data_IF_750145852373
#
_entry.id   IF_750145852373
#
_cell.length_a   1.000
_cell.length_b   1.000
_cell.length_c   1.000
_cell.angle_alpha   90.00
_cell.angle_beta   90.00
_cell.angle_gamma   90.00
#
_symmetry.space_group_name_H-M   'P 1'
#
loop_
_entity.id
_entity.type
_entity.pdbx_description
1 polymer ?
#
# COMPACT_ATOMS: atom_id res chain seq x y z
N UNK A 1 17.28 -18.10 -20.95
CA UNK A 1 16.67 -17.04 -20.23
C UNK A 1 16.15 -17.22 -19.39
N UNK A 2 16.83 -16.83 -18.13
CA UNK A 2 15.72 -17.11 -16.64
C UNK A 2 15.73 -16.16 -15.56
N UNK A 3 14.94 -15.34 -15.24
CA UNK A 3 14.55 -15.43 -13.86
C UNK A 3 13.25 -14.24 -14.18
N UNK A 4 11.79 -14.82 -13.79
CA UNK A 4 10.98 -14.31 -12.92
C UNK A 4 10.17 -13.03 -13.31
N UNK A 5 9.71 -12.85 -13.95
CA UNK A 5 8.30 -11.20 -14.05
C UNK A 5 7.29 -11.50 -13.55
N UNK A 6 7.30 -12.34 -12.37
CA UNK A 6 6.07 -12.69 -11.84
C UNK A 6 5.94 -12.99 -10.33
N UNK A 7 7.12 -12.40 -9.64
CA UNK A 7 7.26 -12.95 -8.22
C UNK A 7 6.78 -11.32 -7.00
N UNK A 8 6.15 -10.32 -8.18
CA UNK A 8 5.84 -9.24 -7.44
C UNK A 8 4.19 -9.27 -6.62
N UNK A 9 4.04 -9.29 -5.62
CA UNK A 9 2.67 -9.57 -5.42
C UNK A 9 1.67 -8.62 -6.40
N UNK A 10 0.07 -8.70 -6.29
CA UNK A 10 -0.30 -7.87 -6.98
C UNK A 10 -0.92 -6.57 -5.89
N UNK A 11 -0.77 -5.91 -6.62
CA UNK A 11 -0.42 -4.15 -6.33
C UNK A 11 -1.47 -3.78 -4.56
N UNK A 12 -3.16 -4.70 -5.06
CA UNK A 12 -3.83 -4.20 -4.23
C UNK A 12 -3.52 -5.09 -2.91
N UNK A 13 -3.05 -6.20 -2.65
CA UNK A 13 -2.71 -7.09 -1.82
C UNK A 13 -1.51 -6.28 -1.55
N UNK A 14 -0.32 -5.86 -1.96
CA UNK A 14 0.71 -5.75 -1.09
C UNK A 14 0.66 -4.29 -0.11
N UNK A 15 -0.65 -3.47 -0.65
CA UNK A 15 -0.75 -2.01 -0.47
C UNK A 15 -1.51 -2.29 0.93
N UNK A 16 -2.26 -3.49 0.90
CA UNK A 16 -2.81 -3.66 2.67
C UNK A 16 -2.18 -4.22 3.28
N UNK A 17 -1.18 -5.59 2.89
CA UNK A 17 -0.10 -5.63 3.68
C UNK A 17 0.99 -4.85 4.23
N UNK A 18 1.12 -3.67 3.53
CA UNK A 18 2.06 -2.35 4.01
C UNK A 18 1.01 -2.06 4.82
N UNK A 19 0.16 -1.80 4.70
CA UNK A 19 -1.05 -0.89 5.64
C UNK A 19 -1.13 -1.31 7.37
N UNK A 20 -1.44 -3.27 6.99
CA UNK A 20 -1.34 -3.74 8.44
C UNK A 20 0.23 -4.25 8.42
N UNK A 21 1.10 -3.54 8.15
CA UNK A 21 2.42 -3.72 8.84
C UNK A 21 2.74 -2.72 10.06
N UNK A 22 1.78 -1.59 10.09
CA UNK A 22 2.07 -0.57 10.55
C UNK A 22 2.97 0.27 10.32
N UNK A 23 4.21 0.16 9.31
CA UNK A 23 5.40 0.42 8.73
C UNK A 23 4.97 1.85 8.03
N UNK A 24 3.75 1.99 7.83
CA UNK A 24 2.39 3.47 6.86
C UNK A 24 1.60 3.99 7.51
N UNK A 25 1.87 5.26 7.67
CA UNK A 25 0.68 5.80 8.82
C UNK A 25 -0.38 6.63 7.59
N UNK A 26 -0.01 6.59 6.37
CA UNK A 26 -0.96 7.65 5.71
C UNK A 26 -0.61 7.20 4.02
N UNK A 27 -1.86 7.53 2.99
CA UNK A 27 -1.90 6.87 2.05
C UNK A 27 -0.92 7.54 1.08
N UNK A 28 -0.20 8.83 1.79
CA UNK A 28 1.30 9.07 0.99
C UNK A 28 2.97 8.23 1.03
N UNK A 29 2.49 7.97 2.35
CA UNK A 29 3.87 7.18 2.59
C UNK A 29 3.49 5.42 1.99
N UNK A 30 2.24 5.28 2.13
CA UNK A 30 2.23 4.08 1.33
C UNK A 30 2.42 4.05 -0.24
N UNK A 31 2.01 5.00 -0.63
CA UNK A 31 2.22 5.25 -2.45
C UNK A 31 3.89 5.15 -2.61
N UNK A 32 4.16 6.21 -1.57
CA UNK A 32 5.68 6.21 -1.64
C UNK A 32 6.22 4.71 -1.63
N UNK A 33 6.11 4.11 -0.78
CA UNK A 33 6.70 2.39 -0.66
C UNK A 33 6.26 1.46 -1.29
N UNK A 34 5.21 1.37 -2.22
CA UNK A 34 4.99 0.67 -3.40
C UNK A 34 5.84 1.35 -4.40
N UNK A 35 6.12 2.69 -4.67
CA UNK A 35 6.89 3.03 -5.83
C UNK A 35 8.26 3.04 -5.71
N UNK A 36 8.82 3.15 -4.44
CA UNK A 36 10.07 2.31 -4.08
C UNK A 36 10.23 1.21 -4.20
N UNK A 37 8.84 0.24 -4.23
CA UNK A 37 9.19 -1.48 -4.49
C UNK A 37 9.29 -1.65 -5.96
N UNK A 38 9.00 -0.34 -6.44
CA UNK A 38 9.07 -0.90 -8.31
C UNK A 38 7.58 -0.85 -8.76
N UNK A 39 6.87 -0.73 -8.01
CA UNK A 39 5.30 -0.61 -8.63
C UNK A 39 5.18 0.97 -9.59
N UNK A 40 4.21 0.57 -10.70
CA UNK A 40 4.57 1.91 -11.58
C UNK A 40 3.36 2.95 -10.93
N UNK A 41 4.28 4.42 -11.01
CA UNK A 41 3.09 5.50 -10.18
C UNK A 41 2.04 5.36 -10.66
N UNK A 42 1.70 5.76 -12.01
CA UNK A 42 0.45 5.72 -12.68
C UNK A 42 -0.66 4.37 -12.18
N UNK A 43 -0.04 3.19 -12.21
CA UNK A 43 -1.18 2.15 -11.44
C UNK A 43 -1.23 2.29 -10.13
N UNK A 44 -0.12 2.75 -9.53
CA UNK A 44 -0.80 3.06 -7.65
C UNK A 44 -1.66 3.91 -7.77
N UNK A 45 -1.40 5.16 -8.56
CA UNK A 45 -2.38 6.30 -8.03
C UNK A 45 -3.56 5.79 -8.33
N UNK A 46 -3.78 4.98 -9.83
CA UNK A 46 -5.06 4.59 -10.05
C UNK A 46 -6.06 3.49 -9.43
N UNK A 47 -5.06 2.27 -8.58
CA UNK A 47 -5.53 1.32 -7.59
C UNK A 47 -6.03 1.90 -6.57
N UNK A 48 -5.33 3.46 -6.23
CA UNK A 48 -5.61 4.08 -4.95
C UNK A 48 -6.88 4.84 -4.83
N UNK A 49 -7.58 5.23 -5.46
CA UNK A 49 -8.29 6.34 -5.94
C UNK A 49 -9.44 6.16 -5.20
N UNK A 50 -10.09 4.53 -5.48
CA UNK A 50 -10.98 4.33 -5.31
C UNK A 50 -11.33 4.83 -3.39
N UNK A 51 -12.62 5.27 -3.39
CA UNK A 51 -12.76 5.55 -1.86
C UNK A 51 -13.36 4.39 -1.20
N UNK A 52 -13.56 3.14 -1.42
CA UNK A 52 -13.67 2.33 -0.64
C UNK A 52 -12.35 1.71 0.13
N UNK A 53 -11.63 1.55 -1.20
CA UNK A 53 -10.00 1.20 -1.05
C UNK A 53 -9.52 2.13 -0.22
N UNK A 54 -9.67 3.45 -0.61
CA UNK A 54 -8.74 4.50 0.69
C UNK A 54 -9.05 4.11 1.86
N UNK A 55 -10.99 3.77 2.53
CA UNK A 55 -11.47 4.06 3.70
C UNK A 55 -10.71 2.57 4.43
N UNK A 56 -10.96 1.78 3.59
CA UNK A 56 -10.33 0.01 4.29
C UNK A 56 -8.87 0.86 4.63
N UNK A 57 -7.71 0.94 3.85
CA UNK A 57 -6.20 1.54 4.10
C UNK A 57 -6.50 2.17 4.80
N UNK A 58 -6.84 2.67 5.54
CA UNK A 58 -6.86 3.90 6.58
C UNK A 58 -7.20 3.15 7.35
N UNK A 59 -8.43 1.93 7.71
CA UNK A 59 -8.53 1.76 8.66
C UNK A 59 -7.84 0.75 9.39
N UNK A 60 -7.11 -0.13 8.36
CA UNK A 60 -6.22 -0.92 8.39
C UNK A 60 -4.84 -0.13 9.21
N UNK A 61 -4.41 0.99 8.39
CA UNK A 61 -3.23 1.49 9.10
C UNK A 61 -3.73 2.06 10.48
N UNK A 62 -4.72 2.66 10.99
CA UNK A 62 -4.61 2.82 12.28
C UNK A 62 -5.30 1.59 13.04
N UNK A 63 -5.82 0.48 12.59
CA UNK A 63 -5.71 -0.66 13.67
C UNK A 63 -4.20 -1.24 13.83
N UNK A 64 -3.66 -1.13 12.85
CA UNK A 64 -1.69 -1.53 12.83
C UNK A 64 -1.17 -0.51 13.97
N UNK A 65 -1.33 0.79 13.88
CA UNK A 65 -0.55 1.75 14.57
C UNK A 65 -1.91 2.59 15.87
N UNK A 66 -2.21 2.30 16.70
CA UNK A 66 -3.46 2.21 17.64
C UNK A 66 -3.01 3.97 18.07
N UNK A 67 -1.63 4.13 18.84
CA UNK A 67 -0.75 5.54 18.94
C UNK A 67 -0.65 6.27 18.02
N UNK A 68 -1.20 6.50 16.80
CA UNK A 68 -1.13 7.11 16.26
C UNK A 68 -2.13 8.12 16.13
N UNK A 69 -3.03 8.04 16.78
CA UNK A 69 -4.18 8.97 18.01
C UNK A 69 -3.30 10.09 18.30
N UNK A 70 -2.59 10.79 18.20
CA UNK A 70 -2.32 12.03 19.14
C UNK A 70 -2.66 13.05 18.55
#
# INVERSE_FOLDING_TARGET
MTRTGRDQPPLLERAFALADSGRVQSTKTLRRALVEEGYGHGEVASALTGLGIRRELKARMLAANPDGQD
#
